data_IF_375082364596
#
_entry.id   IF_375082364596
#
_cell.length_a   1.000
_cell.length_b   1.000
_cell.length_c   1.000
_cell.angle_alpha   90.00
_cell.angle_beta   90.00
_cell.angle_gamma   90.00
#
_symmetry.space_group_name_H-M   'P 1'
#
loop_
_entity.id
_entity.type
_entity.pdbx_description
1 polymer ?
#
# COMPACT_ATOMS: atom_id res chain seq x y z
N UNK A 1 22.36 -8.28 5.03
CA UNK A 1 21.52 -8.95 4.74
C UNK A 1 20.66 -9.29 5.59
N UNK A 2 21.18 -10.75 6.37
CA UNK A 2 20.67 -11.58 7.13
C UNK A 2 19.28 -10.50 9.03
N UNK A 3 20.33 -9.99 9.33
CA UNK A 3 20.02 -8.79 10.01
C UNK A 3 18.60 -8.44 10.28
N UNK A 4 17.94 -7.75 8.75
CA UNK A 4 16.76 -7.06 8.62
C UNK A 4 15.81 -8.70 8.75
N UNK A 5 15.96 -9.20 8.32
CA UNK A 5 14.86 -10.60 7.85
C UNK A 5 14.61 -11.29 9.53
N UNK A 6 15.40 -11.00 10.09
CA UNK A 6 15.32 -11.27 11.67
C UNK A 6 14.23 -10.32 12.59
N UNK A 7 14.49 -9.31 12.29
CA UNK A 7 13.78 -8.34 12.92
C UNK A 7 12.06 -8.29 12.46
N UNK A 8 12.14 -8.14 10.68
CA UNK A 8 11.31 -8.62 10.68
C UNK A 8 9.70 -9.31 11.24
N UNK A 9 10.36 -10.80 10.85
CA UNK A 9 9.85 -11.50 11.43
C UNK A 9 9.66 -12.10 13.33
N UNK A 10 10.47 -10.91 13.82
CA UNK A 10 10.28 -10.68 14.92
C UNK A 10 9.30 -9.93 15.60
N UNK A 11 9.17 -8.61 14.35
CA UNK A 11 7.77 -7.63 14.58
C UNK A 11 6.28 -8.66 14.59
N UNK A 12 6.54 -9.65 13.31
CA UNK A 12 5.06 -10.07 13.20
C UNK A 12 4.96 -11.57 14.15
N UNK A 13 5.87 -11.50 14.91
CA UNK A 13 5.61 -12.72 16.05
C UNK A 13 5.43 -11.74 16.92
N UNK A 14 5.66 -10.76 17.03
CA UNK A 14 4.41 -10.21 18.35
C UNK A 14 3.48 -9.29 18.47
N UNK A 15 3.05 -9.07 16.78
CA UNK A 15 2.14 -9.20 16.60
C UNK A 15 0.98 -10.12 16.75
N UNK A 16 1.51 -11.53 16.94
CA UNK A 16 0.54 -12.94 16.83
C UNK A 16 0.56 -13.18 18.26
N UNK A 17 1.14 -12.45 19.45
CA UNK A 17 1.23 -12.53 20.78
C UNK A 17 0.39 -11.55 21.45
N UNK A 18 -0.26 -10.30 21.00
CA UNK A 18 -0.83 -9.36 21.10
C UNK A 18 -2.57 -9.93 20.89
N UNK A 19 -2.82 -10.53 19.59
CA UNK A 19 -3.70 -11.16 18.60
C UNK A 19 -4.25 -12.12 19.63
N UNK A 20 -3.67 -13.20 20.20
CA UNK A 20 -3.85 -14.51 20.59
C UNK A 20 -4.45 -14.51 22.13
N UNK A 21 -4.12 -13.17 23.18
CA UNK A 21 -4.80 -13.24 24.14
C UNK A 21 -6.61 -13.06 24.28
N UNK A 22 -6.90 -13.07 23.55
CA UNK A 22 -8.95 -12.94 23.32
C UNK A 22 -9.17 -14.48 23.63
N UNK A 23 -9.10 -15.18 24.67
CA UNK A 23 -10.51 -15.62 25.40
C UNK A 23 -10.88 -17.23 24.93
N UNK A 24 -10.34 -18.22 25.30
CA UNK A 24 -10.80 -19.55 25.50
C UNK A 24 -11.66 -19.76 26.93
N UNK A 25 -12.40 -19.52 26.75
CA UNK A 25 -13.60 -20.25 28.23
C UNK A 25 -14.87 -19.97 27.86
N UNK A 26 -15.39 -21.07 27.38
CA UNK A 26 -16.98 -21.92 28.25
C UNK A 26 -17.89 -22.49 26.95
N UNK A 27 -17.17 -23.63 26.92
CA UNK A 27 -18.39 -24.53 26.58
C UNK A 27 -17.73 -26.30 27.20
N UNK A 28 -18.37 -26.52 28.25
CA UNK A 28 -18.90 -27.52 28.54
C UNK A 28 -19.43 -27.50 29.67
N UNK A 29 -21.05 -28.38 29.11
CA UNK A 29 -22.05 -29.13 29.81
C UNK A 29 -23.00 -29.11 29.02
N UNK A 30 -23.83 -30.00 28.19
CA UNK A 30 -25.03 -31.15 28.16
C UNK A 30 -25.05 -32.24 27.20
N UNK A 31 -24.26 -33.57 27.47
CA UNK A 31 -24.46 -34.39 26.91
C UNK A 31 -24.95 -35.91 27.84
N UNK A 32 -26.58 -35.75 28.17
CA UNK A 32 -27.08 -37.53 28.66
C UNK A 32 -28.40 -37.14 27.97
N UNK A 33 -28.98 -37.71 27.30
CA UNK A 33 -30.07 -39.18 27.04
C UNK A 33 -30.70 -38.97 25.77
N UNK A 34 -30.90 -40.16 25.35
CA UNK A 34 -32.14 -40.55 24.08
C UNK A 34 -31.35 -41.21 23.12
N UNK A 35 -31.08 -42.55 23.18
CA UNK A 35 -31.01 -43.65 21.97
C UNK A 35 -32.10 -44.22 21.37
N UNK A 36 -32.14 -43.77 20.27
CA UNK A 36 -33.48 -44.62 18.98
C UNK A 36 -32.62 -44.17 17.89
N UNK A 37 -32.59 -45.33 16.79
CA UNK A 37 -31.78 -45.41 16.26
C UNK A 37 -32.50 -44.99 14.96
N UNK A 38 -33.70 -44.45 14.88
CA UNK A 38 -35.08 -43.72 14.13
C UNK A 38 -33.84 -42.34 13.99
N UNK A 39 -33.75 -41.95 15.25
CA UNK A 39 -33.21 -40.71 15.79
C UNK A 39 -31.80 -40.15 15.57
N UNK A 40 -31.30 -41.00 15.38
CA UNK A 40 -29.86 -40.96 15.32
C UNK A 40 -29.41 -40.88 13.57
N UNK A 41 -30.41 -41.39 12.96
CA UNK A 41 -30.40 -40.78 11.40
C UNK A 41 -31.14 -39.80 10.94
N UNK A 42 -31.87 -39.03 11.78
CA UNK A 42 -32.38 -37.90 11.69
C UNK A 42 -31.30 -36.91 12.14
N UNK A 43 -30.79 -36.93 13.31
CA UNK A 43 -29.58 -36.62 13.86
C UNK A 43 -28.41 -36.35 13.01
N UNK A 44 -28.23 -37.29 12.39
CA UNK A 44 -27.12 -37.88 11.69
C UNK A 44 -26.88 -36.67 10.73
N UNK A 45 -28.13 -36.92 9.91
CA UNK A 45 -28.92 -35.86 8.59
C UNK A 45 -28.41 -34.52 8.97
N UNK A 46 -29.19 -34.05 9.95
CA UNK A 46 -28.77 -32.64 10.46
C UNK A 46 -27.83 -31.94 10.94
N UNK A 47 -26.86 -33.10 11.24
CA UNK A 47 -25.30 -32.80 11.51
C UNK A 47 -24.48 -32.84 10.34
N UNK A 48 -24.78 -33.42 9.01
CA UNK A 48 -24.41 -33.03 8.32
C UNK A 48 -24.58 -31.93 6.94
N UNK A 49 -26.11 -31.68 7.53
CA UNK A 49 -26.81 -30.47 6.94
C UNK A 49 -25.96 -28.91 7.66
N UNK A 50 -25.56 -29.44 8.91
CA UNK A 50 -25.16 -28.60 9.87
C UNK A 50 -23.78 -28.18 9.34
N UNK A 51 -22.87 -29.26 8.70
CA UNK A 51 -21.47 -29.07 8.43
C UNK A 51 -21.41 -28.44 7.34
N UNK A 52 -22.48 -28.30 6.03
CA UNK A 52 -22.42 -27.57 5.21
C UNK A 52 -22.89 -26.05 5.30
N UNK A 53 -22.91 -25.36 6.27
CA UNK A 53 -22.54 -24.34 6.41
C UNK A 53 -21.37 -24.02 6.14
N UNK A 54 -20.86 -23.52 4.69
CA UNK A 54 -19.82 -22.24 4.22
C UNK A 54 -19.92 -21.64 5.26
N UNK A 55 -18.33 -21.84 5.56
CA UNK A 55 -17.96 -20.55 6.88
C UNK A 55 -17.84 -19.21 5.81
N UNK A 56 -19.08 -18.44 6.10
CA UNK A 56 -18.25 -17.26 5.03
C UNK A 56 -16.97 -16.72 5.63
N UNK A 57 -16.46 -16.45 4.59
CA UNK A 57 -14.88 -15.94 4.44
C UNK A 57 -15.03 -14.15 5.65
N UNK A 58 -14.42 -14.41 6.37
CA UNK A 58 -14.07 -13.41 7.15
C UNK A 58 -13.56 -12.12 6.64
N UNK A 59 -14.19 -10.87 6.45
CA UNK A 59 -14.19 -9.98 5.76
C UNK A 59 -12.73 -9.24 6.11
N UNK A 60 -11.75 -9.05 5.46
CA UNK A 60 -10.62 -7.92 6.10
C UNK A 60 -10.61 -7.04 5.24
N UNK A 61 -10.81 -5.65 5.59
CA UNK A 61 -10.86 -3.99 4.63
C UNK A 61 -9.28 -3.54 4.10
N UNK A 62 -8.94 -3.55 3.64
CA UNK A 62 -7.99 -1.95 3.67
C UNK A 62 -8.34 -1.00 3.29
N UNK A 63 -7.14 -0.12 3.77
CA UNK A 63 -8.11 1.65 3.45
C UNK A 63 -8.00 1.94 2.15
N UNK A 64 -6.88 1.64 1.05
CA UNK A 64 -6.73 2.55 0.26
C UNK A 64 -6.59 1.74 -1.16
N UNK A 65 -6.33 2.33 -2.36
CA UNK A 65 -5.99 1.38 -3.37
C UNK A 65 -4.55 0.93 -3.59
N UNK A 66 -3.58 1.12 -3.25
CA UNK A 66 -2.52 0.44 -3.26
C UNK A 66 -2.36 -0.54 -2.31
N UNK A 67 -2.95 -0.01 -1.33
CA UNK A 67 -2.79 -1.78 -0.08
C UNK A 67 -3.97 -2.58 -0.62
N UNK A 68 -4.99 -2.47 -1.85
CA UNK A 68 -5.95 -3.01 -2.21
C UNK A 68 -5.05 -3.88 -3.06
N UNK A 69 -4.64 -3.53 -4.10
CA UNK A 69 -3.54 -4.08 -5.35
C UNK A 69 -2.14 -5.01 -4.48
N UNK A 70 -2.05 -4.78 -3.29
CA UNK A 70 -0.94 -5.42 -2.42
C UNK A 70 -1.78 -6.28 -2.23
N UNK A 71 -3.00 -6.42 -1.32
CA UNK A 71 -3.81 -7.34 -0.75
C UNK A 71 -4.73 -8.28 -1.71
N UNK A 72 -4.86 -7.94 -3.29
CA UNK A 72 -5.43 -8.59 -4.18
C UNK A 72 -4.41 -9.50 -4.78
N UNK A 73 -2.69 -9.09 -4.57
CA UNK A 73 -1.70 -10.24 -5.44
C UNK A 73 -1.17 -11.38 -4.21
N UNK A 74 -1.78 -10.96 -2.98
CA UNK A 74 -2.08 -11.85 -1.93
C UNK A 74 -2.95 -12.82 -1.74
N UNK A 75 -4.36 -11.90 -2.09
CA UNK A 75 -5.63 -13.15 -1.96
C UNK A 75 -5.99 -14.03 -3.29
N UNK A 76 -4.91 -13.79 -4.09
CA UNK A 76 -5.20 -14.68 -5.28
C UNK A 76 -5.75 -15.63 -5.88
N UNK A 77 -7.08 -16.16 -6.04
CA UNK A 77 -7.64 -17.23 -5.91
C UNK A 77 -8.55 -17.77 -4.14
N UNK A 78 -8.61 -17.05 -3.49
CA UNK A 78 -9.49 -16.78 -2.25
C UNK A 78 -10.07 -15.46 -1.99
N UNK A 79 -10.68 -15.29 -1.03
CA UNK A 79 -11.63 -14.11 -0.93
C UNK A 79 -10.70 -12.80 -0.95
N UNK A 80 -11.22 -11.76 -1.63
CA UNK A 80 -10.07 -10.64 -1.51
C UNK A 80 -10.46 -10.13 -0.98
N UNK A 81 -9.73 -8.82 -0.15
CA UNK A 81 -10.20 -7.89 0.30
C UNK A 81 -11.02 -6.77 -0.40
N UNK A 82 -11.85 -5.80 1.27
CA UNK A 82 -12.80 -5.38 0.62
C UNK A 82 -11.91 -4.06 0.63
N UNK A 83 -11.95 -2.70 -0.16
CA UNK A 83 -11.11 -1.33 0.10
C UNK A 83 -12.38 -0.25 0.35
N UNK A 84 -12.04 0.31 1.18
CA UNK A 84 -12.66 1.06 1.91
C UNK A 84 -13.03 2.55 1.25
N UNK A 85 -11.99 2.93 0.65
CA UNK A 85 -12.20 4.35 -0.01
C UNK A 85 -11.90 4.22 -1.01
N UNK A 86 -12.51 5.17 -1.76
CA UNK A 86 -12.78 4.89 -3.55
C UNK A 86 -11.34 4.77 -4.17
N UNK A 87 -11.13 4.34 -5.31
CA UNK A 87 -9.74 4.02 -6.06
C UNK A 87 -9.95 5.40 -6.31
N UNK A 88 -10.38 6.15 -7.02
CA UNK A 88 -10.05 7.83 -6.86
C UNK A 88 -9.82 8.97 -5.92
N UNK A 89 -9.93 8.13 -4.91
CA UNK A 89 -9.43 9.13 -3.30
C UNK A 89 -8.36 8.74 -3.19
N UNK A 90 -7.38 9.61 -3.14
CA UNK A 90 -6.00 9.78 -2.66
C UNK A 90 -6.18 10.08 -1.10
N UNK A 91 -5.21 8.67 -0.54
CA UNK A 91 -5.31 8.76 0.77
C UNK A 91 -5.33 9.69 1.60
N UNK A 92 -4.86 10.72 1.34
CA UNK A 92 -4.77 12.14 1.76
C UNK A 92 -6.57 13.08 2.32
N UNK A 93 -7.10 12.78 1.00
CA UNK A 93 -8.51 13.53 0.91
C UNK A 93 -9.43 12.78 0.84
N UNK A 94 -9.29 11.67 0.88
CA UNK A 94 -10.95 10.09 1.05
C UNK A 94 -11.96 11.19 2.21
N UNK A 95 -12.92 10.62 1.54
CA UNK A 95 -13.86 10.78 2.86
C UNK A 95 -14.54 9.52 3.09
N UNK A 96 -14.99 9.22 4.19
CA UNK A 96 -15.68 8.09 5.03
C UNK A 96 -17.11 8.65 4.93
N UNK A 97 -17.69 7.07 4.31
CA UNK A 97 -19.22 7.23 4.19
C UNK A 97 -19.85 6.35 5.03
N UNK A 98 -20.90 6.65 5.56
CA UNK A 98 -21.82 5.60 6.98
C UNK A 98 -21.65 4.29 6.15
N UNK A 99 -21.30 3.80 5.24
CA UNK A 99 -21.13 2.34 4.67
C UNK A 99 -19.85 2.08 5.17
N UNK A 100 -18.56 2.37 4.62
CA UNK A 100 -17.55 2.71 5.17
C UNK A 100 -17.19 2.44 6.16
N UNK A 101 -18.40 2.84 7.41
CA UNK A 101 -18.06 3.34 8.87
C UNK A 101 -18.54 1.52 9.50
N UNK A 102 -19.54 1.13 8.54
CA UNK A 102 -19.95 -0.12 8.33
C UNK A 102 -19.35 -1.36 8.23
N UNK A 103 -18.51 -1.31 6.91
CA UNK A 103 -17.24 -1.73 6.34
C UNK A 103 -16.38 -1.97 7.54
N UNK A 104 -16.35 -1.11 8.20
CA UNK A 104 -14.69 -0.78 9.29
C UNK A 104 -14.96 -2.03 10.55
N UNK A 105 -16.55 -1.69 10.87
CA UNK A 105 -17.34 -2.31 11.93
C UNK A 105 -17.17 -3.77 11.59
N UNK A 106 -18.06 -4.35 10.29
CA UNK A 106 -18.47 -5.62 9.75
C UNK A 106 -16.88 -6.44 9.94
N UNK A 107 -16.02 -5.82 9.30
CA UNK A 107 -14.61 -6.42 9.13
C UNK A 107 -13.56 -7.02 10.60
N UNK A 108 -13.22 -8.28 10.06
CA UNK A 108 -12.18 -9.51 11.22
C UNK A 108 -11.25 -8.20 11.49
N UNK A 109 -10.68 -7.55 10.31
CA UNK A 109 -9.53 -6.53 10.53
C UNK A 109 -9.47 -5.96 9.38
N UNK A 110 -9.13 -4.65 10.08
CA UNK A 110 -8.96 -3.63 9.03
C UNK A 110 -7.59 -2.76 8.71
N UNK A 111 -6.73 -3.14 7.73
CA UNK A 111 -5.61 -2.55 7.48
C UNK A 111 -5.42 -1.65 6.67
N UNK A 112 -4.61 -0.83 7.11
CA UNK A 112 -4.42 0.87 6.63
C UNK A 112 -3.07 1.23 6.90
N UNK A 113 -2.51 2.52 6.33
CA UNK A 113 -1.36 3.02 6.66
C UNK A 113 -1.44 3.75 7.89
N UNK A 114 -2.07 4.26 7.84
CA UNK A 114 -2.21 5.46 9.02
C UNK A 114 -2.23 6.79 9.07
N UNK A 115 -2.42 7.73 10.67
CA UNK A 115 -2.94 9.16 10.76
C UNK A 115 -1.71 9.75 9.40
N UNK A 116 -1.15 9.50 9.64
CA UNK A 116 -0.11 10.50 8.85
C UNK A 116 -0.18 10.00 7.11
N UNK A 117 -0.96 9.31 6.47
CA UNK A 117 -1.39 9.82 5.49
C UNK A 117 -3.16 9.34 5.40
N UNK A 118 -3.32 8.71 6.41
CA UNK A 118 -5.09 8.73 5.99
C UNK A 118 -5.96 9.20 6.82
N UNK A 119 -5.62 10.87 7.22
CA UNK A 119 -6.03 11.90 8.59
C UNK A 119 -7.26 11.29 8.49
N UNK A 120 -8.58 11.10 7.44
CA UNK A 120 -10.02 11.60 7.69
C UNK A 120 -10.20 10.02 7.85
N UNK A 121 -9.35 9.29 7.94
CA UNK A 121 -9.62 7.49 8.49
C UNK A 121 -9.32 7.60 10.19
N UNK A 122 -8.42 8.58 10.57
CA UNK A 122 -8.07 8.25 11.67
C UNK A 122 -8.68 8.46 12.89
N UNK A 123 -9.79 9.29 13.00
CA UNK A 123 -10.60 9.26 13.94
C UNK A 123 -11.36 8.08 13.93
N UNK A 124 -12.00 7.45 13.27
CA UNK A 124 -12.52 5.75 13.07
C UNK A 124 -11.31 4.84 13.61
N UNK A 125 -10.40 4.55 12.70
CA UNK A 125 -9.39 3.85 12.70
C UNK A 125 -8.33 3.74 14.03
N UNK A 126 -8.04 4.54 14.58
CA UNK A 126 -7.12 4.93 15.60
C UNK A 126 -7.90 4.53 17.26
N UNK A 127 -9.46 4.12 17.12
CA UNK A 127 -9.40 3.60 17.88
C UNK A 127 -10.44 2.32 18.12
N UNK A 128 -10.60 1.61 16.87
CA UNK A 128 -10.99 0.42 16.01
C UNK A 128 -10.27 -0.66 16.45
N UNK A 129 -10.90 -1.30 17.44
CA UNK A 129 -9.85 -3.03 17.72
C UNK A 129 -9.90 -3.63 17.14
N UNK A 130 -9.87 -3.73 15.70
CA UNK A 130 -9.76 -4.32 14.52
C UNK A 130 -9.46 -4.02 13.60
N UNK A 131 -8.40 -2.69 13.77
CA UNK A 131 -7.36 -2.04 12.73
C UNK A 131 -6.03 -2.42 13.07
N UNK A 132 -5.42 -1.96 11.86
CA UNK A 132 -4.11 -2.51 12.08
C UNK A 132 -3.08 -1.04 11.20
N UNK A 133 -2.50 -0.48 12.05
CA UNK A 133 -1.81 0.68 11.56
C UNK A 133 -0.68 -0.16 11.20
N UNK A 134 0.02 -0.23 9.92
CA UNK A 134 1.31 -0.52 9.19
C UNK A 134 2.34 0.69 9.70
N UNK A 135 1.85 1.82 10.00
CA UNK A 135 2.74 2.67 11.00
C UNK A 135 3.69 2.54 11.57
N UNK A 136 2.52 1.82 12.88
CA UNK A 136 3.06 1.56 14.01
C UNK A 136 4.15 0.43 13.89
N UNK A 137 4.28 0.06 12.82
CA UNK A 137 5.47 -1.12 12.73
C UNK A 137 7.12 -0.35 12.28
N UNK A 138 8.27 -1.40 12.82
CA UNK A 138 9.24 -0.21 12.98
C UNK A 138 10.21 -1.30 11.84
N UNK A 139 9.33 -2.31 10.82
CA UNK A 139 9.70 -3.41 9.79
C UNK A 139 9.96 -2.79 8.74
N UNK A 140 9.74 -1.31 8.23
CA UNK A 140 9.83 -0.44 7.18
C UNK A 140 10.72 0.47 6.83
N UNK A 141 11.09 0.44 5.97
CA UNK A 141 12.46 1.61 5.31
C UNK A 141 11.33 2.92 5.54
N UNK A 142 11.76 3.86 6.07
CA UNK A 142 11.01 5.19 5.99
C UNK A 142 12.23 5.91 5.90
N UNK A 143 12.08 7.11 5.24
CA UNK A 143 12.40 8.85 4.91
C UNK A 143 11.62 9.62 5.76
N UNK A 144 12.27 10.77 6.07
CA UNK A 144 11.69 12.30 6.19
C UNK A 144 11.52 12.22 5.08
N UNK A 145 10.10 13.39 5.21
CA UNK A 145 9.54 14.09 3.82
C UNK A 145 10.34 15.08 3.71
N UNK A 146 10.75 16.03 2.24
CA UNK A 146 11.09 16.86 2.02
C UNK A 146 10.41 18.42 1.54
N UNK A 147 11.67 19.41 1.80
CA UNK A 147 10.58 20.38 1.29
C UNK A 147 10.77 20.69 -0.50
N UNK A 148 10.45 21.81 -0.68
CA UNK A 148 9.68 21.79 -1.77
C UNK A 148 11.57 22.14 -2.80
N UNK A 149 12.45 22.39 -2.29
CA UNK A 149 13.95 22.68 -2.88
C UNK A 149 14.53 21.08 -2.51
N UNK A 150 14.37 19.49 -2.08
CA UNK A 150 14.89 18.27 -1.40
C UNK A 150 15.39 18.08 -0.91
N UNK A 151 15.65 19.05 0.27
CA UNK A 151 15.85 19.25 1.79
C UNK A 151 15.14 18.54 2.67
N UNK A 152 15.77 17.24 3.40
CA UNK A 152 15.06 16.23 4.29
C UNK A 152 14.61 17.42 5.22
N UNK A 153 13.77 17.09 5.87
CA UNK A 153 12.79 17.91 7.21
C UNK A 153 12.65 16.84 8.29
N UNK A 154 13.88 16.92 9.27
CA UNK A 154 13.78 16.45 10.14
C UNK A 154 12.65 16.24 11.12
N UNK A 155 12.15 14.94 12.10
CA UNK A 155 11.08 14.92 12.43
C UNK A 155 9.82 14.81 11.85
N UNK A 156 9.70 14.50 10.81
CA UNK A 156 8.97 14.36 9.69
C UNK A 156 8.97 12.70 8.59
N UNK A 157 7.85 12.20 8.46
CA UNK A 157 7.80 10.73 7.49
C UNK A 157 7.61 11.02 6.08
N UNK A 158 8.09 10.66 5.75
CA UNK A 158 7.31 10.54 3.87
C UNK A 158 6.49 9.47 3.97
N UNK A 159 5.13 9.15 3.62
CA UNK A 159 4.11 8.25 3.77
C UNK A 159 3.83 7.35 2.87
N UNK A 160 4.70 7.47 1.63
CA UNK A 160 4.15 6.71 0.41
C UNK A 160 5.23 5.50 0.92
N UNK A 161 5.43 5.07 1.55
CA UNK A 161 5.72 3.94 1.91
C UNK A 161 6.02 2.76 0.97
N UNK A 162 4.86 2.37 0.32
CA UNK A 162 4.51 1.27 -0.71
C UNK A 162 4.90 1.57 -2.42
N UNK A 163 5.46 2.48 -2.28
CA UNK A 163 7.05 2.42 -3.28
C UNK A 163 8.21 1.97 -3.46
N UNK A 164 8.74 1.91 -2.08
CA UNK A 164 9.83 1.08 -2.17
C UNK A 164 9.26 -0.24 -1.97
N UNK A 165 10.06 -0.57 -3.06
CA UNK A 165 10.26 -2.65 -3.57
C UNK A 165 10.62 -3.23 -2.05
N UNK A 166 11.16 -3.20 -1.35
CA UNK A 166 11.23 -4.06 -0.10
C UNK A 166 10.39 -3.98 0.87
N UNK A 167 9.49 -2.55 1.01
CA UNK A 167 8.37 -2.73 1.52
C UNK A 167 7.51 -3.07 0.95
N UNK A 168 7.11 -3.31 -0.03
CA UNK A 168 5.91 -3.64 -0.73
C UNK A 168 6.05 -5.10 -0.38
N UNK A 169 7.03 -5.76 -0.88
CA UNK A 169 7.39 -7.23 -0.27
C UNK A 169 6.88 -7.53 1.27
N UNK A 170 7.25 -6.10 2.56
CA UNK A 170 7.19 -6.35 3.51
C UNK A 170 5.58 -6.58 3.62
N UNK A 171 4.60 -5.79 3.30
CA UNK A 171 3.52 -5.13 3.69
C UNK A 171 2.72 -6.52 3.00
N UNK A 172 3.11 -7.25 1.73
CA UNK A 172 2.24 -8.14 1.15
C UNK A 172 2.75 -9.61 2.16
N UNK A 173 3.68 -9.65 3.12
CA UNK A 173 4.15 -10.56 4.00
C UNK A 173 3.14 -10.57 5.02
N UNK A 174 3.03 -9.39 5.67
CA UNK A 174 2.27 -9.29 6.74
C UNK A 174 0.79 -8.94 6.38
N UNK A 175 0.12 -8.78 4.87
CA UNK A 175 -1.09 -8.90 4.61
C UNK A 175 -1.21 -10.42 4.83
N UNK A 176 -0.18 -11.03 4.00
CA UNK A 176 -0.46 -12.82 3.96
C UNK A 176 -0.45 -13.77 5.57
N UNK A 177 0.37 -12.80 6.74
CA UNK A 177 -0.38 -13.44 7.83
C UNK A 177 -2.04 -12.82 8.35
N UNK A 178 -2.11 -11.21 7.58
CA UNK A 178 -3.78 -11.21 8.55
C UNK A 178 -4.57 -12.10 7.89
N UNK A 179 -4.76 -11.95 6.33
CA UNK A 179 -5.42 -12.47 5.96
C UNK A 179 -5.53 -14.24 6.22
N UNK A 180 -4.52 -15.00 6.51
CA UNK A 180 -4.47 -16.49 7.36
C UNK A 180 -5.11 -16.15 8.35
N UNK A 181 -5.07 -15.26 9.72
CA UNK A 181 -5.82 -15.47 10.48
C UNK A 181 -7.22 -14.86 10.22
N UNK A 182 -7.66 -14.04 9.36
CA UNK A 182 -9.23 -14.46 8.96
C UNK A 182 -9.85 -15.46 8.29
N UNK A 183 -9.06 -16.13 7.69
CA UNK A 183 -9.48 -17.48 6.60
C UNK A 183 -8.23 -18.51 6.55
N UNK A 184 -7.84 -18.94 7.67
CA UNK A 184 -7.09 -20.32 7.66
C UNK A 184 -7.11 -21.19 7.22
N UNK A 185 -8.17 -21.70 6.18
CA UNK A 185 -7.96 -22.50 5.10
C UNK A 185 -7.43 -22.46 3.84
N UNK A 186 -7.48 -20.96 3.64
CA UNK A 186 -6.12 -20.50 2.78
C UNK A 186 -4.62 -19.67 2.98
N UNK A 187 -4.32 -20.51 4.26
CA UNK A 187 -3.16 -19.68 4.91
C UNK A 187 -2.00 -20.21 3.76
N UNK A 188 -2.14 -22.01 3.48
CA UNK A 188 -1.29 -22.13 2.45
C UNK A 188 -0.65 -20.95 1.17
N UNK A 189 -1.86 -20.80 0.14
CA UNK A 189 -2.38 -19.98 -0.55
C UNK A 189 -1.40 -18.74 -0.38
N UNK A 190 -2.12 -17.76 0.70
CA UNK A 190 -1.16 -16.45 0.77
C UNK A 190 0.18 -16.74 0.49
N UNK A 191 0.57 -17.12 1.73
CA UNK A 191 1.68 -17.30 1.62
C UNK A 191 2.88 -17.76 0.67
N UNK A 192 2.07 -18.19 -0.06
CA UNK A 192 2.62 -18.89 -1.47
C UNK A 192 2.59 -17.72 -2.81
N UNK A 193 1.33 -17.16 -2.54
CA UNK A 193 1.53 -15.51 -3.34
C UNK A 193 2.27 -14.57 -3.19
N UNK A 194 2.50 -14.36 -1.67
CA UNK A 194 3.05 -13.37 -1.08
C UNK A 194 4.39 -13.73 -1.47
N UNK A 195 5.06 -14.68 -1.98
CA UNK A 195 6.62 -15.45 -2.17
C UNK A 195 6.40 -14.97 -3.57
N UNK A 196 5.69 -15.24 -4.61
CA UNK A 196 5.76 -15.01 -5.67
C UNK A 196 5.31 -13.56 -6.62
N UNK A 197 4.55 -12.55 -5.50
CA UNK A 197 5.11 -11.27 -5.55
C UNK A 197 6.26 -10.63 -5.35
N UNK A 198 7.21 -11.33 -3.83
CA UNK A 198 8.42 -10.70 -4.16
C UNK A 198 9.52 -10.93 -5.03
N UNK A 199 9.49 -12.40 -5.96
CA UNK A 199 9.90 -12.52 -6.94
C UNK A 199 9.62 -12.01 -7.66
N UNK A 200 8.29 -11.57 -8.75
CA UNK A 200 7.90 -10.76 -9.46
C UNK A 200 8.54 -9.10 -9.35
N UNK A 201 8.34 -8.76 -8.22
CA UNK A 201 9.10 -7.11 -7.28
C UNK A 201 10.61 -7.13 -7.95
N UNK A 202 11.54 -8.23 -7.18
CA UNK A 202 12.87 -8.28 -7.75
C UNK A 202 12.95 -8.31 -9.27
N UNK A 203 12.34 -9.04 -9.95
CA UNK A 203 12.44 -8.90 -11.24
C UNK A 203 12.18 -7.75 -11.91
N UNK A 204 11.07 -7.03 -11.53
CA UNK A 204 10.83 -5.56 -12.31
C UNK A 204 11.99 -4.91 -11.47
N UNK A 205 12.22 -5.10 -10.65
CA UNK A 205 13.52 -3.92 -10.43
C UNK A 205 14.93 -4.06 -10.51
N UNK A 206 15.10 -5.54 -10.78
CA UNK A 206 16.14 -5.70 -11.82
C UNK A 206 16.15 -5.39 -13.54
N UNK A 207 14.78 -5.47 -14.30
CA UNK A 207 14.85 -5.05 -15.38
C UNK A 207 14.96 -3.44 -14.99
N UNK A 208 14.26 -2.63 -14.66
CA UNK A 208 14.78 -1.02 -14.30
C UNK A 208 15.93 -0.74 -13.95
N UNK A 209 16.67 -1.38 -13.23
CA UNK A 209 17.95 -1.34 -12.75
C UNK A 209 18.83 -1.90 -13.71
N UNK A 210 18.61 -2.78 -14.85
CA UNK A 210 19.36 -2.77 -16.05
C UNK A 210 19.41 -1.87 -17.48
N UNK A 211 18.15 -1.60 -17.68
CA UNK A 211 17.63 -0.34 -18.43
C UNK A 211 18.53 0.88 -17.89
N UNK A 212 18.68 1.51 -16.42
CA UNK A 212 19.18 2.47 -16.01
C UNK A 212 21.00 2.39 -15.74
N UNK A 213 21.28 1.23 -16.18
CA UNK A 213 22.81 0.82 -16.52
C UNK A 213 23.18 1.39 -17.53
N UNK A 214 22.50 1.01 -18.32
CA UNK A 214 22.33 1.25 -20.64
C UNK A 214 22.30 2.77 -20.72
N UNK A 215 21.88 3.53 -19.64
CA UNK A 215 21.32 5.22 -19.97
C UNK A 215 22.19 5.80 -19.44
N UNK A 216 23.15 6.78 -19.89
CA UNK A 216 24.13 7.42 -18.83
C UNK A 216 23.47 8.80 -18.68
N UNK A 217 21.95 9.29 -19.51
CA UNK A 217 21.32 10.25 -19.28
C UNK A 217 20.44 10.61 -18.23
N UNK A 218 20.04 9.80 -17.58
CA UNK A 218 19.51 9.22 -16.16
C UNK A 218 20.15 9.72 -15.19
N UNK A 219 20.90 10.14 -15.44
CA UNK A 219 22.28 10.04 -14.15
C UNK A 219 22.73 11.62 -14.10
N UNK A 220 22.38 12.28 -15.28
CA UNK A 220 22.18 13.28 -15.56
C UNK A 220 21.53 14.22 -15.45
N UNK A 221 20.24 13.86 -15.31
CA UNK A 221 18.96 14.62 -15.29
C UNK A 221 18.19 14.34 -14.51
N UNK A 222 18.08 14.91 -13.61
CA UNK A 222 16.77 14.72 -12.50
C UNK A 222 15.67 15.23 -12.90
N UNK A 223 14.23 14.55 -12.39
CA UNK A 223 13.27 14.93 -12.33
C UNK A 223 12.32 15.50 -11.35
N UNK A 224 11.58 16.75 -11.65
CA UNK A 224 11.02 17.50 -11.26
C UNK A 224 9.61 17.16 -10.94
N UNK A 225 8.79 17.06 -9.43
CA UNK A 225 7.51 16.83 -8.81
C UNK A 225 6.70 18.08 -9.41
N UNK A 226 4.94 18.12 -9.46
CA UNK A 226 4.79 18.58 -8.47
C UNK A 226 4.11 18.68 -7.39
N UNK A 227 4.29 17.95 -5.97
CA UNK A 227 4.77 17.40 -4.79
C UNK A 227 5.51 15.81 -5.04
N UNK A 228 6.29 16.15 -3.63
CA UNK A 228 7.17 14.69 -3.62
C UNK A 228 6.47 13.62 -3.13
N UNK A 229 5.64 12.76 -4.07
CA UNK A 229 5.75 11.67 -3.91
C UNK A 229 6.34 10.16 -3.74
N UNK A 230 8.02 10.09 -4.64
CA UNK A 230 8.44 9.62 -5.08
C UNK A 230 9.42 9.08 -4.76
N UNK A 231 10.20 9.36 -3.64
CA UNK A 231 11.23 9.48 -2.59
C UNK A 231 11.42 7.82 -2.42
N UNK A 232 10.50 7.22 -2.80
CA UNK A 232 10.57 5.65 -2.01
C UNK A 232 10.93 4.94 -3.24
N UNK A 233 10.70 5.59 -4.75
CA UNK A 233 11.17 4.90 -5.73
C UNK A 233 12.68 5.20 -6.38
N UNK A 234 13.26 6.42 -5.87
CA UNK A 234 14.29 6.67 -6.46
C UNK A 234 15.48 5.87 -6.55
N UNK A 235 15.53 5.26 -5.11
CA UNK A 235 16.81 4.31 -4.61
C UNK A 235 16.47 3.39 -5.54
N UNK A 236 15.27 2.47 -6.11
CA UNK A 236 15.43 1.25 -6.88
C UNK A 236 15.58 1.51 -8.32
N UNK A 237 15.08 2.65 -8.55
CA UNK A 237 14.91 3.20 -10.28
C UNK A 237 16.23 3.92 -10.65
N UNK A 238 16.59 4.27 -9.38
CA UNK A 238 18.48 5.16 -9.87
C UNK A 238 17.93 6.54 -10.02
N UNK A 239 16.60 6.57 -10.24
CA UNK A 239 15.81 8.68 -10.33
C UNK A 239 16.77 9.27 -9.39
N UNK A 240 17.09 10.21 -9.65
CA UNK A 240 17.54 11.70 -9.21
C UNK A 240 16.32 12.78 -9.02
N UNK A 241 16.13 13.38 -7.93
CA UNK A 241 14.27 14.47 -7.68
C UNK A 241 15.69 15.80 -7.61
N UNK A 242 15.26 16.31 -8.26
CA UNK A 242 15.60 18.14 -8.32
C UNK A 242 14.77 19.16 -7.12
N UNK A 243 13.68 18.66 -7.68
CA UNK A 243 12.94 19.76 -6.23
C UNK A 243 11.05 19.67 -6.89
N UNK A 244 10.24 19.92 -6.03
CA UNK A 244 8.82 20.11 -6.44
C UNK A 244 8.40 21.81 -6.58
N UNK A 245 6.95 21.72 -7.08
CA UNK A 245 6.21 22.51 -7.08
C UNK A 245 5.65 22.99 -6.28
N UNK A 246 5.10 22.30 -5.45
CA UNK A 246 4.48 22.53 -4.41
C UNK A 246 4.52 21.71 -3.14
N UNK A 247 4.13 21.65 -1.96
CA UNK A 247 4.44 20.93 -0.59
C UNK A 247 3.72 19.70 -1.01
N UNK A 248 2.27 20.06 -1.58
CA UNK A 248 0.68 19.18 -1.72
C UNK A 248 0.19 19.30 -3.34
N UNK A 249 -0.43 18.12 -3.29
CA UNK A 249 -0.93 18.44 -4.65
C UNK A 249 -2.27 18.85 -4.93
N UNK A 250 -3.29 19.37 -3.53
CA UNK A 250 -3.89 20.36 -3.74
C UNK A 250 -3.53 21.76 -3.76
N UNK A 251 -2.32 22.36 -3.20
CA UNK A 251 -1.96 23.27 -3.19
C UNK A 251 -1.28 23.90 -4.06
N UNK A 252 -1.87 25.08 -4.57
CA UNK A 252 -1.46 25.66 -5.72
C UNK A 252 0.60 26.02 -5.86
N UNK A 253 1.39 25.98 -6.62
CA UNK A 253 2.79 26.57 -6.70
C UNK A 253 2.50 28.15 -6.45
N UNK A 254 3.54 28.68 -5.06
CA UNK A 254 3.65 29.59 -4.80
C UNK A 254 4.75 30.81 -6.43
N UNK A 255 4.23 32.01 -6.56
CA UNK A 255 5.12 32.38 -7.29
C UNK A 255 6.64 32.35 -6.91
N UNK A 256 6.97 32.58 -5.61
CA UNK A 256 8.48 32.67 -5.48
C UNK A 256 9.22 30.85 -5.69
N UNK A 257 8.39 30.00 -5.59
CA UNK A 257 8.96 28.82 -6.20
C UNK A 257 9.13 28.41 -7.54
N UNK A 258 7.96 28.83 -8.51
CA UNK A 258 7.89 28.56 -9.61
C UNK A 258 9.50 29.24 -10.13
N UNK A 259 9.88 30.34 -9.38
CA UNK A 259 10.85 31.08 -9.85
C UNK A 259 12.13 30.59 -9.80
N UNK A 260 12.00 29.88 -8.62
CA UNK A 260 13.09 29.44 -8.27
C UNK A 260 13.56 28.05 -9.28
N UNK A 261 12.47 27.26 -9.16
CA UNK A 261 12.41 26.09 -10.24
C UNK A 261 13.23 26.80 -11.61
N UNK A 262 12.51 27.90 -11.69
CA UNK A 262 12.96 28.64 -13.67
C UNK A 262 14.98 28.69 -13.31
N UNK A 263 15.25 29.35 -12.33
CA UNK A 263 16.59 29.22 -11.86
C UNK A 263 17.73 28.34 -11.93
N UNK A 264 16.79 27.30 -11.11
CA UNK A 264 17.62 25.94 -11.00
C UNK A 264 17.54 24.76 -12.07
N UNK A 265 16.78 24.94 -12.62
CA UNK A 265 16.27 23.75 -13.88
C UNK A 265 17.18 23.67 -15.09
N UNK A 266 17.65 22.77 -15.55
CA UNK A 266 18.85 22.65 -16.62
C UNK A 266 17.83 23.55 -17.73
N UNK A 267 19.03 23.75 -18.42
CA UNK A 267 19.32 24.50 -20.02
C UNK A 267 18.11 23.64 -20.75
N UNK A 268 18.46 22.59 -21.08
CA UNK A 268 17.21 21.66 -21.66
C UNK A 268 15.87 21.83 -21.36
N UNK A 269 15.02 21.19 -21.82
CA UNK A 269 13.50 20.14 -21.60
C UNK A 269 13.75 19.48 -20.02
N UNK A 270 13.36 20.31 -19.10
CA UNK A 270 12.95 19.46 -17.71
C UNK A 270 12.07 18.47 -17.87
N UNK A 271 11.72 17.66 -16.85
CA UNK A 271 10.31 16.72 -16.53
C UNK A 271 9.81 16.91 -15.72
N UNK A 272 8.89 17.13 -15.64
CA UNK A 272 8.15 17.13 -14.20
C UNK A 272 6.79 16.28 -13.96
N UNK A 273 6.82 15.26 -13.02
CA UNK A 273 5.67 14.12 -12.75
C UNK A 273 4.50 15.19 -11.81
N UNK A 274 3.39 14.63 -12.11
CA UNK A 274 2.08 14.82 -11.84
C UNK A 274 1.06 13.60 -11.48
N UNK A 275 0.69 14.49 -10.62
CA UNK A 275 -0.50 13.11 -10.35
C UNK A 275 -1.81 12.99 -11.09
N UNK A 276 -2.11 14.38 -11.33
CA UNK A 276 -3.56 14.22 -12.20
C UNK A 276 -2.94 15.55 -13.44
N UNK A 277 -3.02 15.43 -14.39
CA UNK A 277 -3.34 16.27 -15.44
C UNK A 277 -2.78 18.17 -15.45
N UNK A 278 -1.69 18.34 -15.28
CA UNK A 278 -1.48 19.91 -14.85
C UNK A 278 -2.09 20.75 -15.83
N UNK A 279 -1.99 21.96 -15.07
CA UNK A 279 -2.92 23.06 -15.50
C UNK A 279 -1.80 23.74 -16.75
N UNK A 280 -2.57 23.90 -17.86
CA UNK A 280 -2.13 24.42 -19.49
C UNK A 280 -1.12 25.85 -18.79
N UNK A 281 -1.38 26.34 -18.41
CA UNK A 281 -0.70 27.79 -17.59
C UNK A 281 0.39 27.35 -16.96
N UNK A 282 0.35 26.72 -16.18
CA UNK A 282 1.38 26.15 -15.68
C UNK A 282 2.54 25.39 -16.21
N UNK A 283 2.17 24.59 -17.22
CA UNK A 283 3.47 24.41 -18.38
C UNK A 283 4.19 24.94 -19.22
N UNK A 284 2.57 26.36 -19.14
CA UNK A 284 3.51 27.49 -20.11
C UNK A 284 4.80 28.23 -19.25
N UNK A 285 4.36 28.56 -18.20
CA UNK A 285 5.52 29.29 -16.67
C UNK A 285 7.06 28.45 -17.41
N UNK A 286 6.75 26.98 -17.67
CA UNK A 286 8.07 26.28 -17.14
C UNK A 286 8.41 25.74 -18.45
N UNK A 287 8.02 26.07 -19.95
CA UNK A 287 9.32 25.72 -21.31
C UNK A 287 10.10 26.01 -20.52
N UNK A 288 11.05 25.16 -21.76
CA UNK A 288 10.46 23.86 -22.07
C UNK A 288 10.67 22.79 -21.17
N UNK A 289 8.97 22.11 -21.08
CA UNK A 289 8.69 20.69 -20.29
C UNK A 289 8.28 20.12 -21.02
N UNK A 290 8.57 18.63 -20.32
CA UNK A 290 8.14 17.07 -20.86
C UNK A 290 7.04 16.94 -19.53
N UNK A 291 5.78 16.39 -19.32
CA UNK A 291 5.02 16.32 -18.41
C UNK A 291 4.48 14.62 -18.55
N UNK A 292 4.65 13.97 -17.33
CA UNK A 292 4.21 12.46 -17.33
C UNK A 292 3.41 12.78 -16.07
N UNK A 293 2.00 12.37 -16.13
CA UNK A 293 0.97 11.96 -14.96
C UNK A 293 1.29 10.76 -14.16
N UNK A 294 1.40 10.47 -13.34
CA UNK A 294 1.91 9.28 -12.27
C UNK A 294 1.16 9.66 -11.18
N UNK A 295 -0.11 9.18 -10.50
CA UNK A 295 -0.39 8.60 -10.06
C UNK A 295 0.17 7.98 -8.94
N UNK A 296 0.34 8.28 -7.72
CA UNK A 296 1.15 7.38 -6.66
C UNK A 296 0.25 6.14 -5.82
N UNK A 297 -1.05 6.91 -6.20
CA UNK A 297 -2.08 5.26 -5.86
C UNK A 297 -2.32 3.99 -6.73
N UNK A 298 -1.60 4.47 -7.85
CA UNK A 298 -1.68 3.15 -8.86
C UNK A 298 -2.98 3.02 -9.45
N UNK A 299 -3.73 4.63 -8.88
CA UNK A 299 -5.14 3.61 -9.46
C UNK A 299 -5.82 3.54 -10.80
N UNK A 300 -3.91 3.96 -12.15
CA UNK A 300 -4.10 3.89 -13.57
C UNK A 300 -4.08 2.30 -13.76
N UNK A 301 -3.60 1.50 -12.57
CA UNK A 301 -3.15 0.35 -13.04
C UNK A 301 -3.83 -1.12 -11.93
N UNK A 302 -3.69 -2.32 -12.72
CA UNK A 302 -4.80 -3.56 -11.84
C UNK A 302 -3.86 -4.32 -11.56
N UNK A 303 -2.65 -3.96 -11.26
CA UNK A 303 -1.67 -4.69 -10.64
C UNK A 303 -0.09 -4.06 -10.58
N UNK A 304 -0.19 -4.30 -8.59
CA UNK A 304 0.97 -3.61 -8.08
C UNK A 304 2.26 -3.52 -8.93
N UNK A 305 2.61 -4.79 -9.33
CA UNK A 305 4.12 -4.91 -9.87
C UNK A 305 3.92 -4.00 -11.08
N UNK A 306 3.24 -4.20 -11.96
CA UNK A 306 3.17 -3.69 -12.92
C UNK A 306 2.40 -2.38 -12.90
N UNK A 307 1.75 -1.22 -12.18
CA UNK A 307 1.87 -0.33 -11.90
C UNK A 307 3.04 0.28 -11.45
N UNK A 308 3.94 -0.19 -10.43
CA UNK A 308 4.79 0.34 -9.98
C UNK A 308 5.91 0.34 -11.15
N UNK A 309 6.11 -0.50 -12.16
CA UNK A 309 7.16 -0.76 -13.18
C UNK A 309 6.96 0.35 -14.34
N UNK A 310 5.39 0.76 -14.57
CA UNK A 310 4.88 1.75 -15.56
C UNK A 310 5.56 2.90 -15.10
N UNK A 311 5.70 3.15 -14.03
CA UNK A 311 5.80 4.36 -13.30
C UNK A 311 7.35 5.06 -13.43
N UNK A 312 7.56 3.57 -12.62
CA UNK A 312 9.42 4.26 -12.75
C UNK A 312 9.88 4.27 -14.15
N UNK A 313 9.19 3.36 -15.64
CA UNK A 313 9.52 3.55 -16.98
C UNK A 313 8.82 4.97 -17.22
N UNK A 314 7.74 5.12 -16.97
CA UNK A 314 7.34 6.67 -17.51
C UNK A 314 7.92 8.05 -17.35
N UNK A 315 8.64 8.22 -15.84
CA UNK A 315 9.20 8.80 -15.32
C UNK A 315 10.89 9.04 -16.26
N UNK A 316 11.42 7.87 -16.06
CA UNK A 316 12.56 7.54 -16.77
C UNK A 316 12.25 8.19 -18.47
N UNK A 317 11.24 7.93 -19.21
CA UNK A 317 11.15 8.28 -20.68
C UNK A 317 10.61 9.99 -20.72
N UNK A 318 10.14 10.64 -19.63
CA UNK A 318 9.86 11.82 -19.51
C UNK A 318 11.20 12.73 -19.46
N UNK A 319 12.14 11.97 -18.56
CA UNK A 319 13.69 12.25 -18.34
C UNK A 319 14.40 12.52 -20.12
N UNK A 320 14.58 11.26 -20.37
CA UNK A 320 14.81 11.17 -21.67
C UNK A 320 14.80 11.66 -22.79
#
# INVERSE_FOLDING_TARGET
>A
MTAHRHNADNAINNLLHTITSFNTSSFNKCWRALLQPQRLLIAALMILSSLAMSAQAATVSVSNYPLFLLSEAVTKGAPSAEQILDPSEVGHHGSISPGDIKAIQDSKFVVWFGASLEHNLATSLDKAPNAISLYAFDAFNRHPLRDVQGVPIAGTLDPHIWLDPENAKAITRALAVIHSHANPQYKKLYHANAKKFAERMDAAVASIQQQSAQNSILRKHPYWAYHDAYQYLERATQLQFAGSLSVDEDIAPKASQLRWVNENRPSKTMCIVTQSEPAKGLLAKLRPVNSTVQSEDMSNSKDFVNGWQMMAQQIRQCIS
#
